data_IF_295067108695
#
_entry.id   IF_295067108695
#
_cell.length_a   1.000
_cell.length_b   1.000
_cell.length_c   1.000
_cell.angle_alpha   90.00
_cell.angle_beta   90.00
_cell.angle_gamma   90.00
#
_symmetry.space_group_name_H-M   'P 1'
#
loop_
_entity.id
_entity.type
_entity.pdbx_description
1 polymer ?
#
# COMPACT_ATOMS: atom_id res chain seq x y z
N UNK A 1 -23.16 23.39 -27.96
CA UNK A 1 -22.59 23.23 -27.11
C UNK A 1 -22.50 21.53 -26.46
N UNK A 2 -21.54 21.54 -25.76
CA UNK A 2 -21.27 19.50 -25.42
C UNK A 2 -22.41 19.70 -24.66
N UNK A 3 -22.76 19.01 -24.42
CA UNK A 3 -23.26 17.85 -23.29
C UNK A 3 -23.23 17.53 -22.22
N UNK A 4 -23.70 18.37 -20.84
CA UNK A 4 -23.12 18.13 -19.32
C UNK A 4 -23.68 17.03 -18.90
N UNK A 5 -23.08 15.92 -18.23
CA UNK A 5 -23.64 14.68 -17.58
C UNK A 5 -22.50 15.09 -16.44
N UNK A 6 -23.53 14.61 -15.14
CA UNK A 6 -23.28 14.19 -13.86
C UNK A 6 -22.81 12.97 -13.62
N UNK A 7 -21.62 12.79 -13.11
CA UNK A 7 -21.18 12.01 -12.86
C UNK A 7 -20.88 11.33 -11.83
N UNK A 8 -20.29 9.68 -10.94
CA UNK A 8 -19.96 9.35 -9.51
C UNK A 8 -18.00 9.96 -9.75
N UNK A 9 -17.94 10.69 -9.42
CA UNK A 9 -16.60 10.64 -9.16
C UNK A 9 -15.68 9.43 -9.15
N UNK A 10 -15.90 8.48 -8.33
CA UNK A 10 -15.54 6.76 -8.64
C UNK A 10 -15.19 6.12 -9.87
N UNK A 11 -16.82 6.36 -10.80
CA UNK A 11 -16.48 6.09 -12.20
C UNK A 11 -15.10 6.58 -12.91
N UNK A 12 -15.54 7.97 -12.56
CA UNK A 12 -13.93 8.41 -13.54
C UNK A 12 -12.22 8.18 -13.05
N UNK A 13 -12.54 7.71 -12.00
CA UNK A 13 -11.12 7.34 -11.53
C UNK A 13 -10.93 5.90 -12.15
N UNK A 14 -9.96 5.93 -12.86
CA UNK A 14 -9.09 4.72 -13.60
C UNK A 14 -7.75 3.98 -13.26
N UNK A 15 -7.57 3.06 -13.90
CA UNK A 15 -6.48 2.43 -13.22
C UNK A 15 -4.73 3.39 -14.31
N UNK A 16 -5.70 4.26 -15.17
CA UNK A 16 -4.70 5.36 -15.74
C UNK A 16 -4.76 6.37 -15.19
N UNK A 17 -5.10 6.31 -13.90
CA UNK A 17 -5.08 8.02 -13.30
C UNK A 17 -4.62 7.69 -11.72
N UNK A 18 -3.08 7.22 -11.99
CA UNK A 18 -2.19 7.47 -10.56
C UNK A 18 -2.46 8.49 -9.82
N UNK A 19 -1.75 9.48 -10.73
CA UNK A 19 -1.85 10.88 -9.81
C UNK A 19 -3.20 11.56 -9.46
N UNK A 20 -4.43 10.76 -9.58
CA UNK A 20 -5.56 11.42 -9.30
C UNK A 20 -5.60 10.66 -7.43
N UNK A 21 -4.89 9.75 -7.27
CA UNK A 21 -5.43 8.87 -5.99
C UNK A 21 -4.52 10.30 -5.25
N UNK A 22 -3.31 10.36 -5.85
CA UNK A 22 -1.63 11.13 -4.88
C UNK A 22 -2.54 12.59 -4.55
N UNK A 23 -3.47 13.23 -5.78
CA UNK A 23 -3.80 14.01 -5.55
C UNK A 23 -4.93 14.53 -4.47
N UNK A 24 -5.77 13.11 -4.35
CA UNK A 24 -6.79 12.77 -3.76
C UNK A 24 -6.29 12.31 -2.49
N UNK A 25 -5.06 11.96 -1.98
CA UNK A 25 -4.37 11.66 -0.53
C UNK A 25 -4.24 12.94 -0.05
N UNK A 26 -3.64 13.98 -1.18
CA UNK A 26 -3.03 15.58 -0.70
C UNK A 26 -4.40 15.98 -0.05
N UNK A 27 -5.32 15.91 -0.46
CA UNK A 27 -6.86 17.20 -0.79
C UNK A 27 -6.86 16.40 1.06
N UNK A 28 -7.32 15.10 1.36
CA UNK A 28 -7.36 14.47 2.54
C UNK A 28 -6.88 15.67 3.91
N UNK A 29 -5.21 15.50 3.40
CA UNK A 29 -4.17 15.56 4.53
C UNK A 29 -3.62 16.96 4.34
N UNK A 30 -4.29 17.92 4.05
CA UNK A 30 -3.20 19.30 4.12
C UNK A 30 -2.30 19.83 4.68
N UNK A 31 -2.46 19.38 6.14
CA UNK A 31 -1.30 19.34 6.66
C UNK A 31 -0.25 18.48 6.83
N UNK A 32 -0.62 17.07 6.41
CA UNK A 32 0.26 16.29 6.67
C UNK A 32 1.86 17.07 5.82
N UNK A 33 2.92 16.14 6.04
CA UNK A 33 4.18 16.97 5.38
C UNK A 33 4.40 15.99 4.54
N UNK A 34 4.37 14.62 4.97
CA UNK A 34 4.47 13.28 3.92
C UNK A 34 3.50 13.74 3.09
N UNK A 35 2.37 13.41 3.00
CA UNK A 35 1.57 13.95 1.58
C UNK A 35 1.33 14.92 0.97
N UNK A 36 2.13 15.81 1.70
CA UNK A 36 2.52 17.54 1.00
C UNK A 36 3.70 17.20 -0.25
N UNK A 37 4.72 16.25 0.79
CA UNK A 37 6.22 15.78 -0.06
C UNK A 37 5.47 14.85 -1.39
N UNK A 38 4.91 13.94 -1.09
CA UNK A 38 4.27 13.14 -1.89
C UNK A 38 3.41 13.78 -2.82
N UNK A 39 2.68 14.84 -3.01
CA UNK A 39 1.93 15.52 -4.17
C UNK A 39 3.05 16.43 -4.72
N UNK A 40 4.27 17.32 -4.11
CA UNK A 40 5.06 17.76 -5.07
C UNK A 40 6.55 16.60 -5.53
N UNK A 41 6.65 15.95 -5.08
CA UNK A 41 7.32 14.57 -5.93
C UNK A 41 6.52 14.16 -6.86
N UNK A 42 5.19 14.30 -6.98
CA UNK A 42 5.02 13.39 -8.23
C UNK A 42 4.45 14.27 -9.17
N UNK A 43 4.41 16.02 -8.92
CA UNK A 43 4.28 16.79 -10.19
C UNK A 43 5.59 17.04 -10.58
N UNK A 44 6.69 16.94 -10.03
CA UNK A 44 8.24 16.88 -10.35
C UNK A 44 8.77 15.65 -11.31
N UNK A 45 8.02 13.87 -11.05
CA UNK A 45 7.80 12.98 -11.60
C UNK A 45 7.05 13.73 -12.96
N UNK A 46 5.68 13.91 -13.35
CA UNK A 46 4.70 14.41 -14.49
C UNK A 46 5.53 15.50 -15.22
N UNK A 47 6.46 16.47 -14.49
CA UNK A 47 6.63 17.27 -15.44
C UNK A 47 8.47 16.95 -16.33
N UNK A 48 8.77 15.35 -15.98
CA UNK A 48 9.95 14.87 -16.63
C UNK A 48 10.97 15.34 -16.35
N UNK A 49 11.38 15.76 -15.09
CA UNK A 49 12.59 16.59 -14.71
C UNK A 49 12.94 17.54 -15.94
N UNK A 50 12.18 17.75 -16.25
CA UNK A 50 12.67 19.34 -17.75
C UNK A 50 13.70 20.10 -17.44
N UNK A 51 14.64 20.37 -18.12
CA UNK A 51 15.93 20.97 -17.27
C UNK A 51 15.37 22.78 -17.11
N UNK A 52 13.94 22.63 -17.00
CA UNK A 52 13.48 23.99 -16.61
C UNK A 52 12.97 23.64 -15.39
N UNK A 53 14.20 23.75 -14.40
CA UNK A 53 14.04 24.13 -12.79
C UNK A 53 12.20 23.87 -12.83
N UNK A 54 11.67 23.50 -12.38
CA UNK A 54 10.44 23.62 -11.63
C UNK A 54 10.50 25.38 -10.66
N UNK A 55 10.24 25.75 -11.79
CA UNK A 55 9.96 27.66 -10.81
C UNK A 55 9.33 27.12 -9.60
N UNK A 56 9.90 27.58 -8.57
CA UNK A 56 9.39 27.41 -6.88
C UNK A 56 8.10 27.94 -7.15
N UNK A 57 8.04 29.37 -8.01
CA UNK A 57 6.70 29.60 -8.31
C UNK A 57 5.59 28.86 -8.80
N UNK A 58 5.83 28.34 -9.69
CA UNK A 58 4.99 27.13 -10.60
C UNK A 58 4.17 26.12 -9.88
N UNK A 59 4.98 25.45 -8.69
CA UNK A 59 4.22 24.75 -7.88
C UNK A 59 3.88 25.36 -7.04
N UNK A 60 3.88 26.14 -5.72
CA UNK A 60 3.23 26.93 -5.22
C UNK A 60 1.85 27.41 -5.50
N UNK A 61 2.10 28.03 -6.94
CA UNK A 61 0.58 28.69 -8.20
C UNK A 61 0.14 27.34 -8.11
N UNK A 62 0.06 26.06 -8.41
CA UNK A 62 -0.28 24.63 -8.17
C UNK A 62 -1.06 24.21 -7.03
N UNK A 63 -0.66 24.70 -6.05
CA UNK A 63 -0.98 23.79 -4.84
C UNK A 63 -1.73 25.29 -4.55
N UNK A 64 -1.46 26.58 -4.46
CA UNK A 64 -2.54 27.40 -4.28
C UNK A 64 -4.11 27.18 -4.87
N UNK A 65 -3.90 26.83 -6.12
CA UNK A 65 -5.16 26.62 -7.63
C UNK A 65 -5.81 25.51 -6.61
N UNK A 66 -4.91 24.53 -6.50
CA UNK A 66 -5.49 23.14 -5.78
C UNK A 66 -6.15 23.19 -4.62
N UNK A 67 -5.80 23.93 -3.75
CA UNK A 67 -6.18 24.30 -2.27
C UNK A 67 -7.53 25.29 -2.72
N UNK A 68 -7.58 26.16 -3.06
CA UNK A 68 -9.05 26.85 -3.75
C UNK A 68 -9.97 26.06 -4.38
N UNK A 69 -9.93 25.18 -5.21
CA UNK A 69 -10.77 24.10 -5.71
C UNK A 69 -11.44 23.39 -4.61
N UNK A 70 -10.36 22.82 -3.45
CA UNK A 70 -10.86 22.18 -2.57
C UNK A 70 -11.61 22.73 -1.81
N UNK A 71 -11.37 24.26 -1.23
CA UNK A 71 -11.85 25.30 -0.39
C UNK A 71 -13.48 25.59 -1.21
N UNK A 72 -13.29 25.95 -2.71
CA UNK A 72 -14.63 26.70 -2.73
C UNK A 72 -15.50 25.61 -4.16
N UNK A 73 -15.41 24.11 -3.68
CA UNK A 73 -16.05 23.71 -4.92
C UNK A 73 -16.48 23.66 -5.89
N UNK A 74 -15.14 23.86 -7.05
CA UNK A 74 -15.08 24.45 -8.81
C UNK A 74 -16.48 23.31 -9.12
N UNK A 75 -17.55 23.97 -10.30
CA UNK A 75 -17.82 23.33 -10.38
C UNK A 75 -17.95 22.89 -11.78
N UNK A 76 -16.59 23.80 -12.69
CA UNK A 76 -16.19 23.44 -14.01
C UNK A 76 -16.41 21.97 -14.53
N UNK A 77 -17.25 21.86 -15.43
CA UNK A 77 -17.07 20.26 -16.19
C UNK A 77 -15.79 19.72 -16.17
N UNK A 78 -15.43 18.28 -16.30
CA UNK A 78 -14.54 17.82 -16.39
C UNK A 78 -14.87 17.70 -17.97
N UNK A 79 -13.55 17.84 -18.82
CA UNK A 79 -13.16 17.37 -20.15
C UNK A 79 -13.33 15.44 -20.30
N UNK A 80 -14.16 14.56 -20.82
CA UNK A 80 -13.83 13.20 -20.96
C UNK A 80 -13.87 12.64 -22.31
N UNK A 81 -13.20 12.15 -22.94
CA UNK A 81 -12.81 11.10 -24.25
C UNK A 81 -14.23 10.37 -24.23
N UNK A 82 -14.02 10.07 -25.54
CA UNK A 82 -15.07 8.79 -25.89
C UNK A 82 -15.08 7.55 -24.99
N UNK A 83 -14.54 7.08 -24.32
CA UNK A 83 -13.94 6.44 -23.72
C UNK A 83 -14.14 6.09 -22.06
N UNK A 84 -14.46 7.74 -21.72
CA UNK A 84 -14.83 8.08 -20.61
C UNK A 84 -14.01 8.32 -19.66
N UNK A 85 -12.68 8.14 -20.08
CA UNK A 85 -11.34 8.89 -19.43
C UNK A 85 -11.20 10.30 -19.28
N UNK A 86 -11.07 10.68 -18.10
CA UNK A 86 -10.97 12.24 -18.13
C UNK A 86 -9.20 12.72 -18.99
N UNK A 87 -9.41 13.46 -20.18
CA UNK A 87 -8.60 14.56 -20.27
C UNK A 87 -8.09 15.56 -19.67
N UNK A 88 -7.85 16.16 -18.67
CA UNK A 88 -8.06 17.08 -18.14
C UNK A 88 -9.03 17.17 -16.36
N UNK A 89 -8.41 17.49 -16.06
CA UNK A 89 -9.38 18.07 -14.32
C UNK A 89 -8.67 17.39 -13.61
N UNK A 90 -7.74 16.63 -13.26
CA UNK A 90 -7.12 15.57 -12.60
C UNK A 90 -7.22 16.19 -10.78
N UNK A 91 -7.19 17.38 -11.17
CA UNK A 91 -7.06 18.21 -9.39
C UNK A 91 -8.66 18.74 -9.24
N UNK A 92 -9.60 18.62 -9.88
CA UNK A 92 -10.90 19.05 -10.09
C UNK A 92 -11.46 17.47 -9.18
N UNK A 93 -11.44 16.29 -10.50
CA UNK A 93 -11.30 15.08 -9.79
C UNK A 93 -10.87 14.42 -8.23
N UNK A 94 -10.26 14.81 -8.01
CA UNK A 94 -9.51 14.18 -6.54
C UNK A 94 -10.34 15.26 -5.56
N UNK A 95 -10.36 16.55 -5.63
CA UNK A 95 -11.64 16.72 -4.67
C UNK A 95 -12.83 17.18 -4.91
N UNK A 96 -13.31 16.30 -5.96
CA UNK A 96 -14.87 15.93 -5.94
C UNK A 96 -15.21 14.67 -5.50
N UNK A 97 -13.62 13.42 -5.29
CA UNK A 97 -13.77 12.16 -4.46
C UNK A 97 -13.35 12.71 -3.18
N UNK A 98 -12.69 13.78 -2.51
CA UNK A 98 -12.60 14.45 -1.21
C UNK A 98 -14.18 14.72 -0.46
N UNK A 99 -14.70 15.15 -1.49
CA UNK A 99 -15.98 16.33 -1.21
C UNK A 99 -16.79 14.80 -1.22
N UNK A 100 -16.72 13.56 -1.86
CA UNK A 100 -17.76 12.59 -2.15
C UNK A 100 -19.15 13.12 -2.58
N UNK A 101 -18.56 14.05 -3.60
CA UNK A 101 -19.91 14.48 -4.26
C UNK A 101 -19.61 14.55 -5.99
N UNK A 102 -20.91 13.81 -7.09
CA UNK A 102 -21.10 14.31 -8.13
C UNK A 102 -20.10 15.33 -8.82
N UNK A 103 -20.02 15.34 -9.84
CA UNK A 103 -19.01 16.40 -10.50
C UNK A 103 -19.58 16.17 -12.11
N UNK A 104 -19.58 17.17 -12.61
CA UNK A 104 -20.00 17.36 -14.12
C UNK A 104 -19.16 17.24 -15.09
N UNK A 105 -19.50 16.82 -16.59
CA UNK A 105 -18.44 16.30 -17.10
C UNK A 105 -18.67 16.68 -18.54
N UNK A 106 -17.84 16.87 -19.27
CA UNK A 106 -17.94 17.22 -20.49
C UNK A 106 -17.46 16.42 -21.84
N UNK A 107 -18.04 16.13 -23.11
CA UNK A 107 -17.35 15.32 -24.05
C UNK A 107 -16.59 16.23 -24.60
N UNK A 108 -15.17 15.81 -24.44
CA UNK A 108 -13.93 16.85 -25.39
C UNK A 108 -14.32 16.68 -27.01
N UNK A 109 -13.92 17.74 -27.19
CA UNK A 109 -13.71 17.96 -29.11
C UNK A 109 -12.78 17.21 -29.51
N UNK A 110 -12.66 16.77 -30.59
CA UNK A 110 -11.27 15.67 -31.19
C UNK A 110 -9.98 16.38 -30.59
N UNK A 111 -10.00 18.23 -30.94
CA UNK A 111 -8.55 18.61 -30.79
C UNK A 111 -7.84 18.35 -29.15
N UNK A 112 -9.15 17.81 -27.91
CA UNK A 112 -9.09 18.16 -26.69
C UNK A 112 -9.26 16.05 -26.49
N UNK A 113 -9.41 15.30 -27.42
CA UNK A 113 -9.71 13.77 -27.02
C UNK A 113 -8.71 12.84 -26.68
N UNK A 114 -7.64 13.36 -26.37
CA UNK A 114 -6.45 12.44 -26.38
C UNK A 114 -6.53 11.77 -24.80
N UNK A 115 -6.36 10.93 -24.77
CA UNK A 115 -6.03 9.50 -23.66
C UNK A 115 -4.83 10.05 -22.72
N UNK A 116 -4.59 11.03 -21.70
CA UNK A 116 -4.41 11.21 -20.38
C UNK A 116 -3.73 9.35 -19.80
N UNK A 117 -2.49 8.78 -20.16
CA UNK A 117 -2.14 7.75 -19.08
C UNK A 117 -1.15 8.32 -18.24
N UNK A 118 -1.33 8.47 -16.96
CA UNK A 118 -0.68 8.45 -16.17
C UNK A 118 -0.64 7.89 -15.03
N UNK A 119 -0.53 6.07 -15.61
CA UNK A 119 -0.55 5.18 -14.44
C UNK A 119 1.06 4.78 -13.84
N UNK A 120 0.82 4.04 -13.13
CA UNK A 120 2.50 3.12 -12.16
C UNK A 120 3.37 3.22 -12.74
N UNK A 121 3.12 2.80 -14.59
CA UNK A 121 4.21 2.65 -15.16
C UNK A 121 4.97 3.97 -15.74
N UNK A 122 4.08 4.82 -15.81
CA UNK A 122 4.44 6.10 -15.96
C UNK A 122 5.66 6.55 -14.95
N UNK A 123 4.90 6.65 -13.90
CA UNK A 123 5.87 7.22 -12.69
C UNK A 123 6.77 6.08 -12.59
N UNK A 124 7.01 4.65 -12.49
CA UNK A 124 8.03 4.02 -12.63
C UNK A 124 9.29 4.30 -13.43
N UNK A 125 8.95 5.13 -14.76
CA UNK A 125 9.81 5.36 -15.58
C UNK A 125 10.32 6.13 -15.87
N UNK A 126 10.04 7.43 -14.29
CA UNK A 126 10.17 8.60 -13.36
C UNK A 126 10.67 8.38 -12.41
N UNK A 127 11.14 6.90 -11.85
CA UNK A 127 11.51 7.39 -10.55
C UNK A 127 10.77 7.51 -9.55
N UNK A 128 9.42 7.67 -9.08
CA UNK A 128 8.67 7.79 -8.50
C UNK A 128 9.43 6.74 -7.17
N UNK A 129 9.90 7.33 -5.70
CA UNK A 129 9.70 6.68 -4.82
C UNK A 129 9.05 5.26 -4.57
N UNK A 130 9.59 3.64 -4.31
CA UNK A 130 8.82 2.83 -3.73
C UNK A 130 7.62 2.76 -3.04
N UNK A 131 7.84 3.86 -1.64
CA UNK A 131 6.83 3.99 -0.53
C UNK A 131 5.52 4.37 -0.97
N UNK A 132 5.57 5.36 -2.12
CA UNK A 132 4.67 6.18 -2.31
C UNK A 132 3.87 5.58 -3.61
N UNK A 133 4.45 4.46 -4.58
CA UNK A 133 3.19 3.54 -4.80
C UNK A 133 2.44 2.60 -3.81
N UNK A 134 2.84 2.13 -3.07
CA UNK A 134 2.10 1.22 -2.06
C UNK A 134 1.27 2.07 -1.41
N UNK A 135 1.36 3.36 -0.88
CA UNK A 135 0.53 4.24 -0.65
C UNK A 135 -0.53 4.50 -1.03
N UNK A 136 -0.44 4.79 -2.68
CA UNK A 136 -1.36 5.12 -3.77
C UNK A 136 -1.80 3.91 -3.75
N UNK A 137 -1.14 2.67 -4.36
CA UNK A 137 -2.62 1.07 -3.95
C UNK A 137 -3.30 1.21 -3.15
N UNK A 138 -2.74 1.39 -1.98
CA UNK A 138 -3.25 0.91 -0.60
C UNK A 138 -4.97 2.19 -0.77
N UNK A 139 -4.25 3.00 -1.27
CA UNK A 139 -6.09 4.40 -1.43
C UNK A 139 -6.62 3.99 -2.44
N UNK A 140 -6.40 3.40 -3.50
CA UNK A 140 -6.65 3.14 -4.83
C UNK A 140 -7.97 2.04 -4.28
N UNK A 141 -7.31 1.13 -3.59
CA UNK A 141 -8.09 -0.38 -2.97
C UNK A 141 -9.16 -0.06 -2.53
N UNK A 142 -9.28 1.35 -1.32
CA UNK A 142 -9.91 2.02 -0.44
C UNK A 142 -11.52 3.02 -1.45
N UNK A 143 -10.83 3.45 -2.35
CA UNK A 143 -11.53 4.02 -3.07
C UNK A 143 -12.51 3.30 -4.14
N UNK A 144 -12.01 1.97 -4.77
CA UNK A 144 -12.66 0.93 -5.61
C UNK A 144 -13.06 0.13 -5.15
N UNK A 145 -14.37 -0.17 -4.67
CA UNK A 145 -15.28 -1.37 -4.23
C UNK A 145 -14.77 -2.72 -5.18
N UNK A 146 -14.76 -2.59 -5.92
CA UNK A 146 -14.71 -3.42 -7.61
C UNK A 146 -12.93 -3.63 -7.53
N UNK A 147 -12.05 -3.52 -6.34
CA UNK A 147 -10.65 -3.42 -6.77
C UNK A 147 -10.53 -4.81 -5.31
N UNK A 148 -9.47 -5.65 -6.61
CA UNK A 148 -9.20 -6.97 -6.06
C UNK A 148 -7.41 -6.89 -5.81
N UNK A 149 -7.22 -7.99 -4.79
CA UNK A 149 -5.23 -8.38 -4.47
C UNK A 149 -5.53 -9.76 -5.31
N UNK A 150 -4.51 -10.01 -6.00
CA UNK A 150 -4.05 -11.27 -6.98
C UNK A 150 -2.84 -11.64 -6.17
N UNK A 151 -2.91 -12.83 -5.52
CA UNK A 151 -1.26 -13.24 -4.93
C UNK A 151 -1.40 -14.23 -6.24
N UNK A 152 -0.17 -14.14 -6.71
CA UNK A 152 0.25 -15.03 -7.44
C UNK A 152 1.82 -15.89 -6.66
N UNK A 153 1.79 -16.97 -6.85
CA UNK A 153 2.45 -17.63 -6.23
C UNK A 153 4.14 -18.28 -7.05
N UNK A 154 4.76 -18.83 -6.39
CA UNK A 154 5.90 -19.15 -7.43
C UNK A 154 5.74 -19.75 -8.51
N UNK A 155 4.68 -20.92 -8.50
CA UNK A 155 4.72 -21.79 -9.64
C UNK A 155 3.95 -21.00 -10.70
N UNK A 156 2.70 -19.73 -10.75
CA UNK A 156 2.15 -18.96 -11.30
C UNK A 156 3.74 -17.85 -12.18
N UNK A 157 4.66 -17.80 -11.71
CA UNK A 157 5.77 -17.28 -12.23
C UNK A 157 6.45 -17.76 -13.45
N UNK A 158 6.43 -19.63 -13.43
CA UNK A 158 7.02 -19.99 -14.77
C UNK A 158 6.22 -19.46 -15.83
N UNK A 159 4.99 -18.88 -15.89
CA UNK A 159 4.58 -18.25 -16.75
C UNK A 159 4.05 -17.08 -16.88
N UNK A 160 4.37 -16.36 -16.09
CA UNK A 160 3.89 -15.01 -16.08
C UNK A 160 3.14 -14.66 -16.90
N UNK A 161 3.87 -14.35 -18.14
CA UNK A 161 3.66 -13.45 -19.35
C UNK A 161 1.60 -13.91 -19.64
N UNK A 162 1.59 -15.18 -20.11
CA UNK A 162 0.48 -15.77 -19.80
C UNK A 162 -0.67 -14.93 -18.99
N UNK A 163 -0.07 -15.53 -17.45
CA UNK A 163 -0.88 -14.96 -16.39
C UNK A 163 -1.09 -13.47 -16.40
N UNK A 164 -0.25 -12.82 -17.10
CA UNK A 164 -0.71 -11.44 -16.99
C UNK A 164 -1.61 -11.07 -18.03
N UNK A 165 -0.99 -11.35 -19.46
CA UNK A 165 -2.61 -11.23 -20.22
C UNK A 165 -4.08 -12.30 -19.79
N UNK A 166 -4.00 -13.08 -19.08
CA UNK A 166 -5.47 -13.69 -18.56
C UNK A 166 -6.03 -12.25 -17.61
N UNK A 167 -5.09 -11.85 -16.78
CA UNK A 167 -5.29 -10.67 -15.91
C UNK A 167 -5.71 -9.86 -16.44
N UNK A 168 -5.20 -9.19 -17.67
CA UNK A 168 -5.27 -7.95 -18.71
C UNK A 168 -6.61 -8.07 -19.55
N UNK A 169 -7.03 -9.34 -19.40
CA UNK A 169 -8.35 -9.88 -20.88
C UNK A 169 -9.48 -9.48 -19.70
N UNK A 170 -9.76 -9.69 -18.12
CA UNK A 170 -10.64 -9.81 -17.40
C UNK A 170 -10.59 -8.53 -16.66
N UNK A 171 -9.55 -8.07 -15.96
CA UNK A 171 -9.51 -6.62 -15.26
C UNK A 171 -8.61 -5.91 -15.74
N UNK A 172 -8.30 -4.27 -15.11
CA UNK A 172 -7.17 -3.40 -15.37
C UNK A 172 -6.48 -3.23 -14.15
N UNK A 173 -5.24 -3.49 -14.42
CA UNK A 173 -3.43 -3.21 -13.50
C UNK A 173 -3.51 -2.25 -12.99
N UNK A 174 -3.77 -1.61 -11.56
CA UNK A 174 -3.50 -0.40 -10.92
C UNK A 174 -1.87 -0.10 -10.59
N UNK A 175 -1.28 -1.48 -9.66
CA UNK A 175 0.08 -1.86 -9.28
C UNK A 175 0.29 -3.25 -9.05
N UNK A 176 1.58 -3.49 -9.79
CA UNK A 176 1.88 -5.30 -9.25
C UNK A 176 3.60 -4.91 -8.97
N UNK A 177 3.85 -5.53 -7.84
CA UNK A 177 5.05 -6.09 -7.39
C UNK A 177 5.06 -7.21 -6.93
N UNK A 178 6.57 -7.26 -6.39
CA UNK A 178 7.30 -8.75 -6.01
C UNK A 178 8.20 -8.69 -5.14
N UNK A 179 7.89 -9.23 -3.93
CA UNK A 179 8.43 -9.39 -2.62
C UNK A 179 8.56 -10.88 -2.39
N UNK A 180 9.68 -10.87 -1.33
CA UNK A 180 10.45 -12.10 -1.13
C UNK A 180 10.25 -12.16 0.58
N UNK A 181 9.77 -13.84 0.80
CA UNK A 181 9.26 -14.23 2.09
C UNK A 181 10.07 -15.63 2.62
N UNK A 182 10.75 -15.04 3.77
CA UNK A 182 11.42 -16.78 3.93
C UNK A 182 9.75 -17.37 4.22
N UNK A 183 10.47 -18.64 5.47
CA UNK A 183 9.52 -19.64 5.70
C UNK A 183 8.21 -19.00 6.75
N UNK A 184 9.24 -17.97 7.73
CA UNK A 184 8.25 -17.62 8.55
C UNK A 184 7.27 -16.29 8.10
N UNK A 185 7.75 -16.06 7.07
CA UNK A 185 7.12 -14.69 6.58
C UNK A 185 6.24 -15.42 5.54
N UNK A 186 6.52 -16.56 4.83
CA UNK A 186 5.44 -17.10 4.26
C UNK A 186 4.46 -17.70 5.03
N UNK A 187 4.31 -17.94 6.07
CA UNK A 187 3.45 -18.89 7.14
C UNK A 187 2.63 -17.06 7.31
N UNK A 188 2.92 -16.12 7.82
CA UNK A 188 2.95 -14.73 8.50
C UNK A 188 1.65 -14.02 7.01
N UNK A 189 2.47 -14.62 5.68
CA UNK A 189 1.28 -13.98 4.66
C UNK A 189 0.17 -15.28 4.32
N UNK A 190 0.57 -16.47 4.39
CA UNK A 190 -0.85 -17.44 4.37
C UNK A 190 -2.06 -16.69 5.36
N UNK A 191 -1.03 -16.73 7.00
CA UNK A 191 -2.54 -16.35 8.16
C UNK A 191 -3.27 -14.57 7.51
N UNK A 192 -2.08 -13.80 6.82
CA UNK A 192 -3.02 -12.65 6.12
C UNK A 192 -4.13 -12.71 5.38
N UNK A 193 -3.22 -13.09 4.45
CA UNK A 193 -4.55 -13.77 3.39
C UNK A 193 -5.82 -14.51 3.56
N UNK A 194 -5.59 -15.73 4.54
CA UNK A 194 -6.41 -16.57 4.91
C UNK A 194 -7.48 -16.06 6.49
N UNK A 195 -6.99 -15.11 6.53
CA UNK A 195 -7.51 -14.84 8.07
C UNK A 195 -8.91 -14.99 8.34
N UNK A 196 -9.97 -14.82 7.71
CA UNK A 196 -11.42 -14.71 8.46
C UNK A 196 -11.34 -16.22 7.74
N UNK A 197 -10.79 -17.47 7.02
CA UNK A 197 -11.24 -18.30 6.49
C UNK A 197 -10.87 -19.63 8.02
N UNK A 198 -12.29 -20.15 8.46
CA UNK A 198 -12.36 -21.60 9.16
C UNK A 198 -11.66 -22.50 9.26
N UNK A 199 -10.87 -23.00 7.97
CA UNK A 199 -9.67 -23.64 7.94
C UNK A 199 -8.26 -22.69 8.61
N UNK A 200 -8.22 -21.92 8.26
CA UNK A 200 -7.00 -21.74 8.49
C UNK A 200 -6.37 -21.61 9.94
N UNK A 201 -5.98 -22.76 10.42
CA UNK A 201 -5.78 -23.01 11.35
C UNK A 201 -4.11 -23.26 11.31
N UNK A 202 -3.11 -23.85 12.59
CA UNK A 202 -1.82 -23.48 12.28
C UNK A 202 -1.28 -24.31 11.13
N UNK A 203 -2.06 -26.00 11.60
CA UNK A 203 -1.83 -27.14 10.18
C UNK A 203 -2.14 -26.63 9.18
N UNK A 204 -3.33 -26.14 8.80
CA UNK A 204 -4.08 -25.78 7.43
C UNK A 204 -3.17 -24.69 7.12
N UNK A 205 -2.94 -23.90 7.81
CA UNK A 205 -1.66 -22.71 7.19
C UNK A 205 -0.43 -23.25 6.66
N UNK A 206 0.16 -24.17 7.98
CA UNK A 206 1.07 -24.20 7.06
C UNK A 206 1.67 -25.17 5.84
N UNK A 207 0.58 -25.89 5.77
CA UNK A 207 0.47 -26.77 4.87
C UNK A 207 -0.03 -26.26 3.22
N UNK A 208 -1.03 -25.34 3.47
CA UNK A 208 -1.16 -24.17 2.18
C UNK A 208 0.15 -23.65 2.05
N UNK A 209 0.77 -23.22 3.07
CA UNK A 209 2.09 -22.34 2.47
C UNK A 209 3.22 -23.07 2.18
N UNK A 210 3.47 -24.45 2.51
CA UNK A 210 4.12 -25.48 1.22
C UNK A 210 3.75 -25.36 0.24
N UNK A 211 2.27 -25.89 0.05
CA UNK A 211 2.20 -26.17 -1.79
C UNK A 211 1.92 -25.01 -2.63
N UNK A 212 1.66 -23.50 -1.80
CA UNK A 212 1.93 -22.30 -2.38
C UNK A 212 3.68 -22.33 -2.95
N UNK A 213 4.18 -22.21 -2.23
CA UNK A 213 5.51 -21.95 -1.94
C UNK A 213 6.54 -22.80 -2.39
N UNK A 214 6.19 -23.95 -2.38
CA UNK A 214 7.11 -25.39 -2.96
C UNK A 214 8.31 -24.70 -2.71
N UNK A 215 9.22 -24.44 -1.86
CA UNK A 215 10.31 -24.20 -1.16
C UNK A 215 11.18 -22.80 -2.20
N UNK A 216 10.43 -22.12 -2.76
CA UNK A 216 10.61 -20.49 -3.28
C UNK A 216 10.12 -19.58 -2.44
N UNK A 217 10.31 -18.48 -2.77
CA UNK A 217 10.75 -17.08 -1.59
C UNK A 217 10.00 -16.20 -2.36
N UNK A 218 9.52 -15.92 -3.46
CA UNK A 218 8.82 -15.02 -4.11
C UNK A 218 7.35 -15.16 -4.70
N UNK A 219 6.78 -13.84 -4.10
CA UNK A 219 5.23 -14.09 -4.35
C UNK A 219 5.04 -12.35 -5.25
N UNK A 220 3.99 -12.19 -6.18
CA UNK A 220 4.08 -11.20 -6.54
C UNK A 220 2.41 -10.98 -6.66
N UNK A 221 2.12 -9.38 -6.50
CA UNK A 221 0.82 -9.19 -5.68
C UNK A 221 0.61 -8.09 -6.82
N UNK A 222 -0.73 -7.86 -7.34
CA UNK A 222 -1.38 -7.41 -8.67
C UNK A 222 -2.56 -6.73 -7.98
N UNK A 223 -2.83 -5.24 -7.69
CA UNK A 223 -3.92 -4.77 -7.58
C UNK A 223 -4.76 -4.30 -9.12
N UNK A 224 -6.21 -5.31 -8.94
CA UNK A 224 -6.71 -5.05 -10.39
C UNK A 224 -8.13 -4.31 -9.82
N UNK A 225 -8.51 -3.69 -10.81
CA UNK A 225 -9.84 -3.15 -11.12
C UNK A 225 -10.69 -4.08 -11.77
N UNK A 226 -11.79 -4.81 -11.43
CA UNK A 226 -12.70 -6.11 -12.16
C UNK A 226 -14.34 -5.06 -12.17
N UNK A 227 -14.66 -5.26 -13.88
CA UNK A 227 -16.49 -4.59 -13.71
C UNK A 227 -17.05 -5.83 -13.07
N UNK A 228 -17.19 -6.90 -12.90
CA UNK A 228 -17.88 -7.67 -12.69
C UNK A 228 -17.24 -8.51 -11.55
N UNK A 229 -17.70 -9.47 -10.28
CA UNK A 229 -17.13 -10.39 -9.83
C UNK A 229 -17.39 -11.35 -10.46
N UNK A 230 -17.89 -12.00 -11.80
CA UNK A 230 -17.67 -13.16 -12.30
C UNK A 230 -16.75 -13.46 -13.17
N UNK A 231 -16.55 -11.78 -13.95
CA UNK A 231 -14.77 -11.86 -14.66
C UNK A 231 -13.83 -11.77 -13.65
N UNK A 232 -13.61 -11.57 -12.33
CA UNK A 232 -12.34 -12.14 -11.34
C UNK A 232 -12.79 -13.63 -11.54
N UNK A 233 -13.87 -14.45 -11.16
CA UNK A 233 -13.87 -15.48 -11.13
C UNK A 233 -13.36 -16.51 -12.47
N UNK A 234 -13.68 -15.94 -13.08
CA UNK A 234 -13.02 -16.56 -14.56
C UNK A 234 -11.60 -16.27 -14.49
N UNK A 235 -11.19 -15.04 -14.25
CA UNK A 235 -9.78 -14.86 -14.26
C UNK A 235 -9.19 -15.73 -13.40
N UNK A 236 -9.81 -16.50 -12.47
CA UNK A 236 -9.12 -16.84 -11.56
C UNK A 236 -8.85 -18.50 -12.04
N UNK A 237 -9.72 -18.77 -12.35
CA UNK A 237 -9.93 -20.04 -13.34
C UNK A 237 -8.90 -20.21 -14.21
N UNK A 238 -9.22 -19.55 -14.98
CA UNK A 238 -8.55 -19.30 -16.33
C UNK A 238 -6.79 -19.88 -15.85
N UNK A 239 -6.45 -18.59 -14.55
CA UNK A 239 -4.88 -18.89 -14.32
C UNK A 239 -4.76 -20.41 -13.75
N UNK A 240 -5.52 -21.07 -12.83
CA UNK A 240 -5.84 -22.21 -12.34
C UNK A 240 -5.39 -22.88 -13.08
N UNK A 241 -6.38 -23.54 -14.14
CA UNK A 241 -5.81 -24.24 -15.65
C UNK A 241 -4.74 -24.28 -16.00
N UNK A 242 -4.27 -23.11 -16.19
CA UNK A 242 -2.61 -23.27 -16.80
C UNK A 242 -1.93 -23.93 -15.96
N UNK A 243 -2.06 -24.39 -14.67
CA UNK A 243 -0.75 -25.00 -13.85
C UNK A 243 -0.92 -26.39 -12.89
N UNK A 244 -2.22 -26.61 -13.34
CA UNK A 244 -2.45 -28.50 -13.15
C UNK A 244 -1.98 -28.90 -11.44
N UNK A 245 -1.89 -27.65 -10.28
CA UNK A 245 -1.46 -27.77 -9.26
C UNK A 245 -2.64 -27.22 -8.34
N UNK A 246 -4.04 -27.43 -8.56
CA UNK A 246 -5.06 -26.92 -7.73
C UNK A 246 -5.18 -25.47 -7.66
N UNK A 247 -5.51 -25.25 -6.38
CA UNK A 247 -5.54 -23.78 -5.79
C UNK A 247 -4.35 -23.27 -5.19
N UNK A 248 -2.94 -23.30 -5.76
CA UNK A 248 -2.04 -23.04 -4.92
C UNK A 248 -0.85 -22.23 -6.19
N UNK A 249 -1.28 -21.95 -7.55
CA UNK A 249 -0.80 -20.96 -8.31
C UNK A 249 -1.39 -19.78 -7.67
N UNK A 250 -2.69 -19.30 -7.54
CA UNK A 250 -3.20 -18.09 -7.23
C UNK A 250 -3.97 -18.41 -6.19
N UNK A 251 -3.93 -16.89 -5.58
CA UNK A 251 -5.33 -15.87 -4.44
C UNK A 251 -5.45 -14.89 -5.06
N UNK A 252 -6.84 -14.74 -5.05
CA UNK A 252 -7.10 -13.83 -5.30
C UNK A 252 -8.48 -13.27 -4.17
N UNK A 253 -8.91 -12.05 -3.99
CA UNK A 253 -9.36 -11.15 -2.44
C UNK A 253 -10.85 -11.86 -3.30
N UNK A 254 -11.74 -12.13 -2.12
CA UNK A 254 -13.22 -12.41 -2.70
C UNK A 254 -14.00 -10.70 -2.27
N UNK A 255 -13.87 -10.41 -1.12
CA UNK A 255 -14.64 -8.94 -0.55
C UNK A 255 -13.47 -8.23 -1.01
N UNK A 256 -14.20 -6.71 -0.83
CA UNK A 256 -13.42 -5.41 -0.78
C UNK A 256 -12.87 -5.39 0.07
N UNK A 257 -13.34 -5.14 1.54
CA UNK A 257 -12.99 -5.45 2.78
C UNK A 257 -11.13 -6.33 3.53
N UNK A 258 -11.40 -7.60 2.18
CA UNK A 258 -10.04 -8.26 2.35
C UNK A 258 -9.25 -7.49 1.46
N UNK A 259 -9.45 -7.26 0.25
CA UNK A 259 -8.85 -6.60 -0.68
C UNK A 259 -7.83 -5.48 0.10
N UNK A 260 -8.75 -4.20 0.61
CA UNK A 260 -8.31 -2.70 1.24
C UNK A 260 -6.83 -3.32 2.28
N UNK A 261 -7.17 -5.08 3.13
CA UNK A 261 -6.86 -5.58 4.04
C UNK A 261 -5.39 -6.09 3.75
N UNK A 262 -5.33 -7.00 2.82
CA UNK A 262 -4.39 -7.65 2.01
C UNK A 262 -3.35 -6.00 1.23
N UNK A 263 -4.09 -5.50 0.80
CA UNK A 263 -3.20 -4.36 0.03
C UNK A 263 -2.03 -3.63 1.15
N UNK A 264 -3.07 -3.23 2.10
CA UNK A 264 -2.12 -2.57 3.14
C UNK A 264 -0.50 -3.70 3.74
N UNK A 265 -0.98 -4.79 3.92
CA UNK A 265 -0.05 -5.93 4.59
C UNK A 265 1.58 -5.59 3.09
N UNK A 266 1.11 -6.20 1.77
CA UNK A 266 1.69 -6.53 1.04
C UNK A 266 2.19 -5.24 -0.18
N UNK A 267 1.63 -4.20 -0.09
CA UNK A 267 2.11 -2.80 -0.55
C UNK A 267 3.28 -1.79 0.28
N UNK A 268 3.18 -2.86 1.95
CA UNK A 268 3.87 -1.53 2.66
C UNK A 268 5.04 -2.93 2.69
N UNK A 269 6.07 -2.02 2.87
CA UNK A 269 7.72 -2.68 3.00
C UNK A 269 7.78 -3.07 4.58
N UNK A 270 7.60 -2.14 5.32
CA UNK A 270 7.36 -3.03 6.65
C UNK A 270 6.88 -3.57 7.38
N UNK A 271 5.56 -4.13 6.62
CA UNK A 271 4.41 -5.28 6.76
C UNK A 271 5.52 -6.41 6.19
N UNK A 272 6.34 -6.54 5.02
CA UNK A 272 7.02 -7.33 4.33
C UNK A 272 8.08 -7.71 5.49
N UNK A 273 8.88 -6.96 5.90
CA UNK A 273 9.67 -6.86 6.76
C UNK A 273 9.19 -7.62 8.28
N UNK A 274 8.12 -7.05 9.05
CA UNK A 274 7.58 -8.22 9.53
C UNK A 274 7.41 -9.36 9.64
N UNK A 275 6.74 -9.79 8.40
CA UNK A 275 6.50 -11.21 8.27
C UNK A 275 7.75 -11.77 8.13
N UNK A 276 8.57 -11.28 7.98
CA UNK A 276 9.96 -12.40 7.49
C UNK A 276 10.63 -12.04 9.25
N UNK A 277 10.40 -11.44 9.69
CA UNK A 277 11.23 -11.07 10.93
C UNK A 277 10.28 -11.27 12.78
N UNK A 278 9.09 -11.90 12.16
CA UNK A 278 8.65 -11.96 13.72
C UNK A 278 8.60 -13.76 13.95
N UNK A 279 8.59 -13.89 15.17
CA UNK A 279 8.50 -15.00 15.66
C UNK A 279 7.41 -15.71 15.42
N UNK A 280 7.21 -17.28 15.69
CA UNK A 280 5.46 -17.99 15.36
C UNK A 280 5.12 -18.26 16.93
N UNK A 281 4.96 -17.06 17.63
CA UNK A 281 4.45 -16.67 18.81
C UNK A 281 3.23 -16.88 18.95
N UNK A 282 2.22 -17.16 19.95
CA UNK A 282 0.36 -17.10 20.08
C UNK A 282 0.63 -15.21 20.75
N UNK A 283 -0.03 -14.78 20.86
CA UNK A 283 0.07 -13.43 21.04
C UNK A 283 -1.40 -13.09 21.97
N UNK A 284 -1.76 -14.30 22.65
CA UNK A 284 -2.92 -14.58 23.05
C UNK A 284 -2.99 -13.13 24.02
N UNK A 285 -2.37 -12.92 24.92
CA UNK A 285 -2.83 -11.77 25.77
C UNK A 285 -2.71 -10.37 25.24
N UNK A 286 -2.13 -10.25 23.62
CA UNK A 286 -2.27 -9.12 22.92
C UNK A 286 -3.63 -9.31 22.54
N UNK A 287 -4.01 -10.43 21.99
CA UNK A 287 -5.62 -10.34 21.39
C UNK A 287 -6.20 -10.13 22.23
N UNK A 288 -6.45 -10.96 23.40
CA UNK A 288 -7.52 -10.25 24.47
C UNK A 288 -7.06 -8.92 24.93
N UNK A 289 -5.94 -8.15 24.58
CA UNK A 289 -6.33 -6.83 24.91
C UNK A 289 -7.00 -5.92 23.94
N UNK A 290 -6.61 -6.42 22.69
CA UNK A 290 -7.18 -6.12 21.46
C UNK A 290 -8.39 -6.38 21.17
N UNK A 291 -9.70 -7.02 21.81
CA UNK A 291 -10.48 -7.80 21.62
C UNK A 291 -11.58 -6.87 20.95
N UNK A 292 -12.06 -5.74 21.66
CA UNK A 292 -12.97 -4.81 21.38
C UNK A 292 -12.52 -3.65 20.38
N UNK A 293 -10.74 -3.24 20.31
CA UNK A 293 -10.35 -2.70 18.96
C UNK A 293 -10.75 -2.75 17.51
N UNK A 294 -10.96 -1.83 16.68
CA UNK A 294 -11.07 -1.42 15.52
C UNK A 294 -10.16 -1.39 14.97
N UNK A 295 -9.48 -1.98 13.24
CA UNK A 295 -8.55 -1.36 12.39
C UNK A 295 -9.07 0.17 12.50
N UNK A 296 -8.16 1.06 12.55
CA UNK A 296 -8.33 2.86 12.07
C UNK A 296 -7.35 3.06 11.35
N UNK A 297 -7.08 3.74 10.54
CA UNK A 297 -5.77 4.24 9.89
C UNK A 297 -5.46 5.56 10.80
N UNK A 298 -6.04 6.23 11.02
CA UNK A 298 -5.89 7.70 12.28
C UNK A 298 -5.05 7.26 13.63
N UNK A 299 -5.06 5.75 13.83
CA UNK A 299 -4.28 5.39 15.10
C UNK A 299 -3.09 4.50 14.63
N UNK A 300 -2.16 4.29 15.82
CA UNK A 300 -0.92 3.74 15.69
C UNK A 300 -0.83 2.55 16.91
N UNK A 301 -0.50 1.28 16.70
CA UNK A 301 0.03 0.91 18.25
C UNK A 301 1.39 0.92 18.26
N UNK A 302 1.53 0.92 19.28
CA UNK A 302 3.40 1.36 19.68
C UNK A 302 3.95 0.33 20.68
N UNK A 303 4.64 1.17 21.16
CA UNK A 303 5.26 0.28 22.23
C UNK A 303 5.76 -0.74 22.78
N UNK A 304 5.40 -1.50 23.59
CA UNK A 304 5.63 -2.99 24.05
C UNK A 304 4.88 -4.31 22.60
N UNK A 305 3.59 -3.71 22.73
CA UNK A 305 2.45 -4.45 21.81
C UNK A 305 3.52 -4.50 20.40
N UNK A 306 4.16 -3.24 20.03
CA UNK A 306 5.22 -3.82 18.84
C UNK A 306 6.09 -4.97 18.85
N UNK A 307 6.71 -4.60 20.49
CA UNK A 307 7.74 -6.29 20.73
C UNK A 307 6.95 -7.51 20.69
N UNK A 308 5.86 -7.29 21.24
CA UNK A 308 4.76 -8.78 21.32
C UNK A 308 4.87 -9.37 19.58
N UNK A 309 4.39 -8.36 19.04
CA UNK A 309 3.86 -8.68 17.62
C UNK A 309 5.10 -9.34 16.98
N UNK A 310 6.82 -9.05 16.89
CA UNK A 310 7.79 -9.53 16.91
C UNK A 310 7.88 -10.89 17.40
N UNK A 311 7.30 -10.94 18.54
CA UNK A 311 7.27 -12.34 19.52
C UNK A 311 9.00 -12.16 19.93
N UNK A 312 9.31 -10.86 20.71
CA UNK A 312 10.20 -10.84 21.53
C UNK A 312 10.42 -11.07 22.78
N UNK A 313 9.16 -10.43 23.57
CA UNK A 313 8.46 -10.77 24.84
C UNK A 313 6.70 -10.31 24.90
N UNK A 314 6.04 -10.34 25.34
CA UNK A 314 4.79 -9.96 26.38
C UNK A 314 4.47 -8.74 26.76
N UNK A 315 3.13 -7.52 25.87
CA UNK A 315 3.05 -6.54 26.68
C UNK A 315 2.23 -6.62 27.92
N UNK A 316 2.36 -5.53 28.93
CA UNK A 316 1.15 -5.21 29.76
C UNK A 316 -0.11 -4.62 29.19
N UNK A 317 0.15 -3.97 28.10
CA UNK A 317 -0.84 -2.92 27.83
C UNK A 317 -0.62 -2.86 26.21
N UNK A 318 -1.59 -1.68 25.72
CA UNK A 318 -1.36 -1.31 24.58
C UNK A 318 -1.27 0.14 24.48
N UNK A 319 -0.21 0.92 23.90
CA UNK A 319 0.12 1.85 24.44
C UNK A 319 -0.52 2.56 22.10
N UNK A 320 -1.34 3.56 22.14
CA UNK A 320 -2.23 3.78 20.88
C UNK A 320 -1.19 5.75 20.89
N UNK A 321 -1.02 6.39 19.63
CA UNK A 321 -0.86 7.15 18.75
C UNK A 321 -1.95 7.48 18.02
N UNK A 322 -2.41 9.07 18.20
CA UNK A 322 -3.28 9.31 17.32
C UNK A 322 -2.73 10.62 16.24
N UNK A 323 -3.53 10.39 15.42
CA UNK A 323 -3.19 11.77 14.31
C UNK A 323 -4.27 12.69 14.64
N UNK A 324 -5.65 12.84 14.86
CA UNK A 324 -6.85 13.62 15.78
C UNK A 324 -6.61 13.26 16.74
N UNK A 325 -7.23 13.85 17.34
CA UNK A 325 -7.82 14.00 19.07
C UNK A 325 -8.83 12.66 19.07
N UNK A 326 -8.20 11.27 20.52
CA UNK A 326 -9.01 10.47 20.36
C UNK A 326 -10.20 10.13 20.82
N UNK A 327 -11.37 9.55 20.48
CA UNK A 327 -12.70 9.61 20.92
C UNK A 327 -12.79 9.23 22.38
N UNK A 328 -13.83 10.39 22.87
CA UNK A 328 -14.16 10.68 24.31
C UNK A 328 -14.41 9.73 25.01
N UNK A 329 -14.57 8.00 24.61
CA UNK A 329 -14.47 7.18 25.85
C UNK A 329 -13.40 6.27 25.08
N UNK A 330 -12.46 6.63 25.10
CA UNK A 330 -11.25 5.84 24.68
C UNK A 330 -10.52 5.68 26.26
N UNK A 331 -11.00 5.49 27.40
CA UNK A 331 -10.18 5.35 28.40
C UNK A 331 -9.44 3.97 28.36
N UNK A 332 -7.99 4.48 29.14
CA UNK A 332 -6.83 3.55 29.73
C UNK A 332 -5.68 3.52 28.70
N UNK A 333 -5.56 3.98 27.55
CA UNK A 333 -4.55 3.74 26.63
C UNK A 333 -3.82 4.99 25.80
N UNK A 334 -3.53 5.97 26.59
CA UNK A 334 -2.57 7.16 25.99
C UNK A 334 -1.56 7.40 26.65
N UNK A 335 -0.12 7.62 25.05
CA UNK A 335 0.84 8.41 25.04
C UNK A 335 -0.09 9.62 24.58
N UNK A 336 -0.45 10.78 25.42
CA UNK A 336 -0.51 12.75 24.79
C UNK A 336 0.44 12.48 24.07
N UNK A 337 0.06 12.96 22.80
CA UNK A 337 0.97 12.92 21.66
C UNK A 337 1.68 14.46 21.21
N UNK A 338 1.90 15.66 22.73
CA UNK A 338 2.28 16.72 22.71
C UNK A 338 3.39 16.49 23.17
N UNK A 339 3.54 16.23 24.69
CA UNK A 339 4.43 15.57 25.47
C UNK A 339 5.94 14.55 25.19
N UNK A 340 5.32 13.44 24.27
CA UNK A 340 6.17 13.14 24.01
C UNK A 340 7.00 12.90 22.43
N UNK A 341 6.82 14.06 21.89
CA UNK A 341 7.14 14.58 20.43
C UNK A 341 8.66 14.61 20.47
N UNK A 342 9.48 14.64 21.87
CA UNK A 342 10.88 14.55 21.99
C UNK A 342 11.25 12.97 21.92
N UNK A 343 10.32 12.05 22.61
CA UNK A 343 11.43 10.57 22.73
C UNK A 343 11.14 10.16 21.18
N UNK A 344 9.99 10.06 20.54
CA UNK A 344 10.52 8.86 19.22
C UNK A 344 10.97 9.68 17.99
N UNK A 345 11.74 11.11 18.22
CA UNK A 345 12.53 11.91 17.63
C UNK A 345 12.15 11.99 15.78
N UNK A 346 10.18 12.12 16.01
CA UNK A 346 9.58 12.01 14.90
C UNK A 346 7.91 12.91 15.21
N UNK A 347 7.31 13.45 14.72
CA UNK A 347 6.57 13.59 14.72
C UNK A 347 5.22 12.45 14.66
N UNK A 348 3.98 13.00 14.84
CA UNK A 348 2.77 12.21 14.65
C UNK A 348 2.10 11.82 13.46
N UNK A 349 2.52 12.99 12.70
CA UNK A 349 2.11 13.16 11.38
C UNK A 349 3.22 12.00 10.79
N UNK A 350 4.57 12.08 11.00
CA UNK A 350 5.74 10.59 10.50
C UNK A 350 5.01 8.98 10.40
N UNK A 351 5.19 9.19 11.95
CA UNK A 351 4.86 7.99 12.56
C UNK A 351 2.51 7.18 11.98
N UNK A 352 2.21 8.47 11.77
CA UNK A 352 0.55 7.96 11.42
C UNK A 352 0.90 7.33 9.71
N UNK A 353 1.03 8.53 8.99
CA UNK A 353 1.12 8.66 8.18
C UNK A 353 1.98 8.80 6.79
N UNK A 354 3.61 8.27 7.33
CA UNK A 354 4.18 8.09 6.68
C UNK A 354 4.61 6.34 6.43
N UNK A 355 4.64 5.62 5.32
CA UNK A 355 4.62 4.58 5.83
C UNK A 355 6.24 3.51 5.69
N UNK A 356 7.39 4.54 5.86
CA UNK A 356 8.25 4.39 6.52
C UNK A 356 8.18 3.91 8.13
N UNK A 357 7.44 4.42 8.93
CA UNK A 357 7.82 4.69 10.26
C UNK A 357 6.22 3.76 10.45
N UNK A 358 5.98 2.62 9.66
CA UNK A 358 4.14 1.84 10.44
C UNK A 358 4.51 0.96 9.46
N UNK A 359 3.73 -0.65 10.31
CA UNK A 359 3.50 -1.61 9.78
C UNK A 359 1.77 -2.03 9.48
N UNK A 360 1.41 -2.81 9.03
CA UNK A 360 -0.06 -3.38 8.79
C UNK A 360 0.20 -5.09 9.00
N UNK A 361 -0.89 -5.61 9.55
CA UNK A 361 -1.37 -6.97 9.97
C UNK A 361 -2.42 -7.24 10.41
N UNK A 362 -3.23 -8.15 9.89
CA UNK A 362 -4.70 -7.96 9.88
C UNK A 362 -6.28 -6.75 9.94
N UNK A 363 -5.28 -5.74 9.31
CA UNK A 363 -5.87 -4.54 9.59
C UNK A 363 -5.22 -3.53 10.24
N UNK A 364 -4.53 -4.02 11.12
CA UNK A 364 -4.15 -2.72 12.31
C UNK A 364 -2.93 -2.31 11.78
N UNK A 365 -2.76 -0.82 12.15
CA UNK A 365 -1.69 -0.42 11.98
C UNK A 365 -0.52 -0.20 13.32
N UNK A 366 0.82 -0.75 13.32
CA UNK A 366 1.49 -0.52 14.24
C UNK A 366 2.81 0.23 13.56
N UNK A 367 3.29 0.68 14.96
CA UNK A 367 4.51 1.61 14.65
C UNK A 367 5.45 0.36 14.40
N UNK A 368 6.68 1.09 13.20
CA UNK A 368 7.84 0.27 13.12
C UNK A 368 8.87 0.15 14.00
N UNK A 369 9.65 -1.27 14.05
CA UNK A 369 10.78 -1.28 15.08
C UNK A 369 11.36 -0.04 15.05
N UNK A 370 11.76 0.33 14.56
CA UNK A 370 12.41 1.85 14.08
C UNK A 370 12.14 2.90 15.27
N UNK A 371 10.87 3.09 15.30
CA UNK A 371 9.91 4.08 15.89
C UNK A 371 10.59 3.73 17.48
N UNK A 372 9.57 2.38 17.64
CA UNK A 372 9.63 1.81 19.08
C UNK A 372 11.24 1.52 19.63
N UNK A 373 12.25 1.38 18.48
CA UNK A 373 13.76 1.77 19.40
C UNK A 373 13.77 3.04 19.64
N UNK A 374 13.83 3.79 18.75
CA UNK A 374 13.85 5.44 19.11
C UNK A 374 13.39 6.33 20.35
N UNK A 375 12.06 5.18 20.40
CA UNK A 375 11.32 5.75 22.01
C UNK A 375 12.16 5.19 22.96
N UNK A 376 12.85 3.80 22.52
CA UNK A 376 13.91 3.32 23.91
C UNK A 376 14.58 3.86 24.27
N UNK A 377 15.51 4.42 22.95
CA UNK A 377 17.11 5.03 23.38
C UNK A 377 16.74 6.50 23.86
N UNK A 378 15.35 7.05 23.51
CA UNK A 378 15.35 8.43 24.00
C UNK A 378 14.96 8.66 25.75
N UNK A 379 14.01 7.27 25.80
CA UNK A 379 13.65 7.36 27.57
C UNK A 379 14.67 7.02 28.22
N UNK A 380 15.22 5.54 27.55
CA UNK A 380 16.26 5.18 28.49
C UNK A 380 16.23 4.53 30.01
N UNK A 381 14.98 3.83 30.16
CA UNK A 381 14.91 3.21 31.32
C UNK A 381 15.83 1.99 31.57
N UNK A 382 15.52 1.03 32.83
CA UNK A 382 15.93 -0.27 32.77
C UNK A 382 15.62 -1.48 32.34
N UNK A 383 14.02 -0.94 31.79
CA UNK A 383 13.15 -1.96 31.07
C UNK A 383 13.46 -1.43 29.99
N UNK A 384 13.75 -0.47 29.37
CA UNK A 384 14.20 -0.43 27.70
C UNK A 384 15.43 -0.83 27.28
N UNK A 385 16.65 -0.76 28.02
CA UNK A 385 17.62 -1.51 27.81
C UNK A 385 17.57 -2.53 27.72
N UNK A 386 16.86 -3.57 28.16
CA UNK A 386 16.42 -5.21 27.91
C UNK A 386 15.96 -4.88 26.57
N UNK A 387 14.59 -4.15 26.46
CA UNK A 387 13.96 -4.18 25.02
C UNK A 387 14.71 -3.74 23.92
N UNK A 388 16.11 -2.78 23.84
CA UNK A 388 16.62 -2.64 23.04
C UNK A 388 17.82 -3.95 22.33
N UNK A 389 17.99 -4.56 23.44
CA UNK A 389 18.98 -5.98 23.06
C UNK A 389 18.24 -7.03 22.64
N UNK A 390 16.99 -6.74 22.60
CA UNK A 390 15.68 -8.32 22.03
C UNK A 390 15.53 -7.19 20.57
N UNK A 391 15.43 -5.91 20.23
CA UNK A 391 15.30 -5.22 19.10
C UNK A 391 16.68 -5.46 18.05
N UNK A 392 17.95 -5.62 19.00
CA UNK A 392 19.00 -5.18 18.02
C UNK A 392 19.17 -7.05 17.52
N UNK A 393 18.47 -8.02 18.14
CA UNK A 393 18.47 -9.35 17.91
C UNK A 393 17.58 -9.61 16.40
N UNK A 394 16.82 -8.73 15.87
CA UNK A 394 15.92 -8.23 14.95
C UNK A 394 16.26 -7.67 13.36
N UNK A 395 16.78 -6.71 14.21
CA UNK A 395 17.41 -5.50 12.92
C UNK A 395 18.80 -5.82 12.51
N UNK A 396 19.01 -6.20 11.25
CA UNK A 396 20.32 -6.45 10.83
C UNK A 396 21.38 -4.95 11.01
N UNK A 397 22.71 -5.54 12.09
CA UNK A 397 23.37 -4.72 12.43
C UNK A 397 24.06 -3.54 10.59
N UNK A 398 23.85 -2.81 11.26
CA UNK A 398 23.61 -1.84 9.51
C UNK A 398 23.28 -0.91 9.35
N UNK A 399 22.01 -0.95 9.42
CA UNK A 399 20.94 0.49 9.79
C UNK A 399 21.62 1.72 10.89
N UNK A 400 22.77 2.38 10.05
CA UNK A 400 23.01 3.30 11.02
C UNK A 400 22.06 3.93 11.63
N UNK A 401 22.01 4.60 13.17
CA UNK A 401 21.04 5.04 13.38
C UNK A 401 21.40 6.87 13.75
N UNK A 402 21.81 7.42 12.30
CA UNK A 402 22.20 8.52 11.61
C UNK A 402 20.91 9.05 11.08
N UNK A 403 20.38 10.06 11.31
CA UNK A 403 19.45 10.54 10.57
C UNK A 403 18.63 10.52 9.56
N UNK A 404 17.27 10.12 9.27
CA UNK A 404 16.73 9.74 7.97
C UNK A 404 16.93 11.03 7.09
N UNK A 405 17.79 11.69 6.78
CA UNK A 405 18.04 12.43 6.17
C UNK A 405 16.85 11.36 4.65
N UNK A 406 16.43 12.14 4.19
CA UNK A 406 15.17 11.76 2.95
C UNK A 406 15.93 11.43 1.93
N UNK A 407 17.27 10.68 2.07
CA UNK A 407 17.92 9.77 1.14
C UNK A 407 17.60 8.64 0.55
N UNK A 408 16.59 9.14 -0.67
CA UNK A 408 16.17 7.29 -1.07
C UNK A 408 17.25 6.42 -0.99
N UNK A 409 16.69 5.30 -0.58
CA UNK A 409 17.58 4.01 -1.17
C UNK A 409 17.69 4.32 -2.78
N UNK A 410 19.12 3.98 -2.88
CA UNK A 410 19.61 3.95 -3.70
C UNK A 410 19.93 2.32 -4.44
N UNK A 411 19.19 1.76 -5.61
CA UNK A 411 19.50 1.52 -5.85
C UNK A 411 18.12 0.01 -6.14
N UNK A 412 17.60 -0.15 -6.11
CA UNK A 412 16.95 -0.96 -6.80
C UNK A 412 15.64 -0.72 -7.79
N UNK A 413 15.82 -0.57 -8.79
CA UNK A 413 15.01 0.58 -9.73
C UNK A 413 13.38 -0.72 -9.92
N UNK A 414 12.50 0.04 -9.57
CA UNK A 414 11.04 -0.54 -9.92
C UNK A 414 11.05 -1.49 -11.39
N UNK A 415 10.60 -2.73 -11.41
CA UNK A 415 10.52 -3.17 -12.49
C UNK A 415 10.11 -3.21 -13.28
N UNK A 416 10.47 -2.52 -14.50
CA UNK A 416 9.61 -2.51 -15.63
C UNK A 416 9.06 -3.27 -15.88
N UNK A 417 7.90 -3.49 -16.40
CA UNK A 417 7.14 -5.17 -16.76
C UNK A 417 7.94 -6.04 -17.89
N UNK A 418 8.79 -4.90 -18.76
CA UNK A 418 9.70 -5.12 -20.11
C UNK A 418 10.97 -5.79 -19.19
N UNK A 419 11.65 -5.54 -18.39
CA UNK A 419 12.75 -5.84 -17.62
C UNK A 419 12.34 -6.92 -16.53
N UNK A 420 11.45 -6.94 -16.11
CA UNK A 420 10.54 -7.86 -14.87
C UNK A 420 10.53 -9.15 -15.58
N UNK A 421 10.14 -8.86 -17.18
CA UNK A 421 9.83 -10.07 -18.16
C UNK A 421 11.20 -10.39 -18.72
N UNK A 422 12.20 -9.74 -18.85
CA UNK A 422 13.32 -9.84 -19.65
C UNK A 422 14.29 -10.66 -18.36
N UNK A 423 14.25 -10.24 -17.16
CA UNK A 423 14.96 -11.32 -16.30
C UNK A 423 14.52 -12.74 -16.00
N UNK A 424 13.08 -12.55 -16.05
CA UNK A 424 12.27 -14.48 -16.08
C UNK A 424 13.03 -14.81 -17.17
N UNK A 425 13.14 -14.21 -18.47
CA UNK A 425 13.74 -14.91 -19.55
C UNK A 425 15.13 -15.08 -19.47
N UNK A 426 16.46 -14.29 -18.62
CA UNK A 426 17.71 -14.50 -18.72
C UNK A 426 18.09 -15.39 -17.75
N UNK A 427 16.85 -15.63 -16.40
CA UNK A 427 17.12 -16.71 -15.84
C UNK A 427 16.76 -17.59 -15.93
N UNK A 428 16.05 -18.16 -17.50
CA UNK A 428 15.55 -19.79 -17.42
C UNK A 428 16.54 -21.01 -16.93
N UNK A 429 17.07 -20.95 -15.91
CA UNK A 429 16.79 -22.40 -15.30
C UNK A 429 16.19 -23.22 -15.24
N UNK A 430 16.55 -24.12 -16.29
CA UNK A 430 15.69 -25.61 -16.45
C UNK A 430 15.33 -26.47 -15.20
N UNK A 431 14.20 -25.68 -15.37
CA UNK A 431 13.45 -26.74 -14.35
C UNK A 431 13.42 -28.13 -14.98
N UNK A 432 14.10 -29.03 -14.09
CA UNK A 432 13.55 -30.52 -14.57
C UNK A 432 11.86 -30.32 -14.18
N UNK A 433 10.79 -30.99 -15.07
CA UNK A 433 10.21 -31.59 -14.81
C UNK A 433 10.29 -32.89 -13.96
N UNK A 434 9.62 -32.71 -12.40
CA UNK A 434 9.73 -33.57 -11.72
C UNK A 434 8.06 -34.49 -12.06
N UNK A 435 8.34 -35.45 -13.04
CA UNK A 435 6.83 -36.57 -13.09
C UNK A 435 6.19 -36.69 -11.73
#
# INVERSE_FOLDING_TARGET
MSEIITRDPNELLTHKRFDVVIKYLYACNLSSKYYTSMYYEHQNRWNGFSQKEPHKSGFEEFDRTFRRIIRNKVDEPIPVNHQGHIANGAHRLAAALYHQRPINTRRTTPEEGYDIVADYAFFMKRNLPRHMFGTTAIEYAKLKPNSHVICLFPTAHTRMDKVMSIIEKWARIFYATTEEFNDIGQLGLMKEIYFVEGWANEEGIKRKGDQCFRGFQKATFVLVDANKLEDVKRMKTEIRELFDVGNHSVHVSDFHEDAIRISKTVFNANSIHFLNHRKNNKYKKLTELMADMKPDDNKVITGSAVLTMYGLRECADVDLIYYNDPPANSHNLYLKTEDDKGLYNLTVDDIVNNPLFHFYYQGFKYASLDVVKNLKEARNEPKDIVDLELISKVTPMGRSSNTVEINTPTSRAPLNMSKFMEMFRKRGGKVKALR
#
